data_IF_914495414309
#
_entry.id   IF_914495414309
#
_cell.length_a   1.000
_cell.length_b   1.000
_cell.length_c   1.000
_cell.angle_alpha   90.00
_cell.angle_beta   90.00
_cell.angle_gamma   90.00
#
_symmetry.space_group_name_H-M   'P 1'
#
loop_
_entity.id
_entity.type
_entity.pdbx_description
1 polymer ?
#
# COMPACT_ATOMS: atom_id res chain seq x y z
N UNK A 1 -2.23 16.29 -11.30
CA UNK A 1 -3.64 16.77 -11.77
C UNK A 1 -4.06 16.54 -12.89
N UNK A 2 -5.39 15.96 -13.00
CA UNK A 2 -5.70 16.23 -14.35
C UNK A 2 -6.10 17.67 -14.48
N UNK A 3 -5.78 18.19 -15.65
CA UNK A 3 -6.33 19.55 -16.38
C UNK A 3 -7.05 19.26 -17.31
N UNK A 4 -8.00 20.51 -17.57
CA UNK A 4 -9.22 19.82 -18.92
C UNK A 4 -10.32 20.65 -18.44
N UNK A 5 -11.15 20.21 -19.42
CA UNK A 5 -12.52 20.81 -19.65
C UNK A 5 -13.64 19.89 -19.37
N UNK A 6 -14.71 20.09 -19.64
CA UNK A 6 -16.20 19.55 -19.41
C UNK A 6 -16.40 18.66 -20.57
N UNK A 7 -15.91 19.58 -22.00
CA UNK A 7 -16.56 18.95 -23.21
C UNK A 7 -15.20 18.39 -23.41
N UNK A 8 -14.25 18.07 -23.18
CA UNK A 8 -12.69 17.19 -23.79
C UNK A 8 -13.23 15.71 -22.93
N UNK A 9 -14.07 15.66 -21.59
CA UNK A 9 -14.33 14.45 -20.74
C UNK A 9 -15.07 14.11 -21.54
N UNK A 10 -16.16 14.57 -21.58
CA UNK A 10 -17.50 13.82 -22.67
C UNK A 10 -16.97 13.59 -23.78
N UNK A 11 -15.88 14.29 -24.29
CA UNK A 11 -15.53 13.88 -26.07
C UNK A 11 -14.81 12.17 -25.66
N UNK A 12 -14.10 12.31 -24.95
CA UNK A 12 -13.38 11.14 -24.37
C UNK A 12 -13.85 9.89 -23.82
N UNK A 13 -15.20 10.15 -23.26
CA UNK A 13 -16.33 9.11 -22.98
C UNK A 13 -17.33 9.06 -23.75
N UNK A 14 -17.34 9.46 -25.16
CA UNK A 14 -18.27 9.29 -26.19
C UNK A 14 -19.92 9.74 -25.31
N UNK A 15 -20.17 10.43 -25.01
CA UNK A 15 -21.40 10.86 -24.25
C UNK A 15 -21.30 12.45 -24.20
N UNK A 16 -22.71 12.73 -23.49
CA UNK A 16 -23.48 13.68 -23.43
C UNK A 16 -23.28 15.05 -22.30
N UNK A 17 -23.71 16.06 -22.65
CA UNK A 17 -23.29 17.53 -21.12
C UNK A 17 -25.12 17.39 -21.12
N UNK A 18 -25.71 17.51 -19.98
CA UNK A 18 -26.81 18.37 -19.61
C UNK A 18 -26.52 19.63 -18.21
N UNK A 19 -27.11 20.34 -18.03
CA UNK A 19 -27.32 21.23 -17.08
C UNK A 19 -26.15 22.85 -17.28
N UNK A 20 -25.91 22.79 -18.43
CA UNK A 20 -24.76 23.63 -18.54
C UNK A 20 -25.51 24.48 -20.19
N UNK A 21 -24.72 25.74 -19.99
CA UNK A 21 -24.64 26.27 -21.30
C UNK A 21 -23.48 26.80 -22.03
N UNK A 22 -22.64 26.81 -21.05
CA UNK A 22 -21.11 27.19 -21.29
C UNK A 22 -20.32 25.04 -21.77
N UNK A 23 -19.65 25.04 -22.63
CA UNK A 23 -19.28 23.71 -22.65
C UNK A 23 -17.99 23.94 -22.28
N UNK A 24 -17.15 25.13 -21.86
CA UNK A 24 -15.54 25.78 -21.77
C UNK A 24 -15.25 25.47 -19.95
N UNK A 25 -16.36 25.15 -19.53
CA UNK A 25 -16.15 24.75 -17.89
C UNK A 25 -14.70 23.80 -17.61
N UNK A 26 -13.73 24.81 -17.07
CA UNK A 26 -12.25 24.18 -16.97
C UNK A 26 -12.46 23.49 -15.53
N UNK A 27 -11.79 22.49 -15.56
CA UNK A 27 -11.53 21.14 -14.54
C UNK A 27 -10.69 21.26 -13.81
N UNK A 28 -10.12 20.91 -12.53
CA UNK A 28 -8.76 20.92 -12.19
C UNK A 28 -8.94 20.14 -10.99
N UNK A 29 -8.67 18.41 -11.53
CA UNK A 29 -8.96 17.85 -10.85
C UNK A 29 -10.52 16.91 -10.07
N UNK A 30 -10.35 16.41 -9.72
CA UNK A 30 -11.44 15.16 -9.45
C UNK A 30 -11.89 14.68 -7.96
N UNK A 31 -12.54 14.81 -7.46
CA UNK A 31 -12.88 13.98 -5.86
C UNK A 31 -14.40 12.83 -5.84
N UNK A 32 -14.00 11.60 -5.48
CA UNK A 32 -15.47 10.98 -5.52
C UNK A 32 -15.98 11.40 -3.62
N UNK A 33 -15.27 12.16 -3.24
CA UNK A 33 -15.62 12.37 -1.29
C UNK A 33 -16.05 13.94 -1.77
N UNK A 34 -17.97 14.21 -1.43
CA UNK A 34 -17.74 15.46 -1.58
C UNK A 34 -17.23 16.41 -0.42
N UNK A 35 -17.30 15.90 0.76
CA UNK A 35 -16.30 16.35 1.94
C UNK A 35 -14.80 17.21 1.76
N UNK A 36 -13.86 16.20 0.60
CA UNK A 36 -12.52 16.62 -0.28
C UNK A 36 -12.99 17.11 -0.94
N UNK A 37 -13.66 18.13 -1.94
CA UNK A 37 -13.84 18.49 -3.14
C UNK A 37 -13.26 19.51 -2.88
N UNK A 38 -12.36 20.19 -4.03
CA UNK A 38 -11.84 21.58 -3.74
C UNK A 38 -12.29 22.42 -5.37
N UNK A 39 -11.86 23.58 -5.10
CA UNK A 39 -12.51 24.57 -6.01
C UNK A 39 -11.99 24.11 -7.50
N UNK A 40 -12.68 23.74 -8.39
CA UNK A 40 -12.54 23.91 -9.63
C UNK A 40 -12.94 22.04 -9.69
N UNK A 41 -12.68 21.01 -9.20
CA UNK A 41 -13.00 19.77 -9.06
C UNK A 41 -14.63 19.32 -9.99
N UNK A 42 -14.05 18.02 -10.85
CA UNK A 42 -14.70 17.28 -11.04
C UNK A 42 -15.60 16.37 -10.34
N UNK A 43 -16.97 16.60 -9.58
CA UNK A 43 -17.29 15.68 -8.85
C UNK A 43 -17.96 14.02 -9.25
N UNK A 44 -17.41 13.05 -8.47
CA UNK A 44 -17.93 11.44 -9.22
C UNK A 44 -18.85 10.97 -7.89
N UNK A 45 -19.55 10.90 -8.09
CA UNK A 45 -20.76 10.34 -6.50
C UNK A 45 -20.57 8.95 -7.69
N UNK A 46 -20.21 7.94 -6.47
CA UNK A 46 -19.83 6.38 -6.31
C UNK A 46 -21.18 6.01 -6.21
N UNK A 47 -21.76 4.92 -6.19
CA UNK A 47 -23.06 4.09 -5.91
C UNK A 47 -22.60 3.10 -5.11
N UNK A 48 -22.60 3.29 -3.57
CA UNK A 48 -21.65 2.18 -2.59
C UNK A 48 -22.82 1.22 -1.68
N UNK A 49 -22.61 -0.27 -1.39
CA UNK A 49 -23.75 -0.79 -1.02
C UNK A 49 -24.61 0.36 0.07
N UNK A 50 -23.98 0.89 0.88
CA UNK A 50 -24.73 1.62 1.77
C UNK A 50 -25.33 3.27 1.75
N UNK A 51 -24.53 3.77 0.73
CA UNK A 51 -25.03 5.05 0.39
C UNK A 51 -24.63 5.65 -1.18
N UNK A 52 -25.53 6.04 -1.73
CA UNK A 52 -25.67 6.80 -3.08
C UNK A 52 -24.88 7.93 -3.46
N UNK A 53 -23.70 8.29 -3.95
CA UNK A 53 -22.92 9.34 -4.00
C UNK A 53 -23.58 10.60 -4.42
N UNK A 54 -25.03 10.77 -5.63
CA UNK A 54 -25.70 11.28 -5.71
C UNK A 54 -26.28 12.38 -4.95
N UNK A 55 -26.62 11.92 -3.63
CA UNK A 55 -27.03 12.52 -2.29
C UNK A 55 -26.36 13.59 -2.24
N UNK A 56 -24.96 13.76 -2.52
CA UNK A 56 -24.19 14.64 -1.63
C UNK A 56 -23.65 15.84 -2.73
N UNK A 57 -24.40 15.99 -3.72
CA UNK A 57 -24.27 16.52 -4.85
C UNK A 57 -24.26 18.09 -4.57
N UNK A 58 -24.69 18.57 -3.75
CA UNK A 58 -24.79 20.20 -2.97
C UNK A 58 -23.66 19.98 -1.81
N UNK A 59 -23.07 19.27 -1.01
CA UNK A 59 -22.34 19.31 -0.63
C UNK A 59 -21.23 19.67 -1.11
N UNK A 60 -20.95 18.75 -2.64
CA UNK A 60 -19.94 18.79 -3.14
C UNK A 60 -19.98 20.20 -3.88
N UNK A 61 -20.85 20.99 -4.59
CA UNK A 61 -21.09 22.17 -5.08
C UNK A 61 -20.82 23.37 -3.74
N UNK A 62 -20.93 23.11 -2.39
CA UNK A 62 -20.63 23.93 -1.83
C UNK A 62 -19.35 24.07 -1.27
N UNK A 63 -18.40 22.57 -1.27
CA UNK A 63 -16.85 23.05 -1.61
C UNK A 63 -16.54 22.90 -2.49
N UNK A 64 -17.15 23.34 -3.81
CA UNK A 64 -16.45 23.91 -4.78
C UNK A 64 -15.76 23.14 -6.25
N UNK A 65 -16.87 21.77 -6.34
CA UNK A 65 -17.18 21.57 -7.59
C UNK A 65 -17.91 22.58 -8.61
N UNK A 66 -17.44 22.28 -9.60
CA UNK A 66 -17.53 22.49 -11.24
C UNK A 66 -18.83 22.21 -11.80
N UNK A 67 -18.30 21.06 -11.61
CA UNK A 67 -19.26 19.89 -12.87
C UNK A 67 -19.31 18.30 -11.75
N UNK A 68 -20.29 17.50 -12.12
CA UNK A 68 -20.39 16.35 -11.73
C UNK A 68 -20.89 15.40 -12.66
N UNK A 69 -20.12 13.99 -12.75
CA UNK A 69 -20.61 12.67 -13.40
C UNK A 69 -21.89 12.60 -12.60
N UNK A 70 -22.98 12.17 -13.71
CA UNK A 70 -24.16 11.96 -13.20
C UNK A 70 -25.12 10.61 -14.16
N UNK A 71 -25.55 9.23 -13.51
CA UNK A 71 -26.15 8.76 -14.10
C UNK A 71 -27.09 8.61 -14.98
N UNK A 72 -27.53 8.39 -16.12
CA UNK A 72 -28.71 8.89 -17.06
C UNK A 72 -29.80 8.27 -16.84
N UNK A 73 -29.74 7.39 -15.92
CA UNK A 73 -31.22 6.66 -15.30
C UNK A 73 -31.89 7.50 -13.83
N UNK A 74 -30.83 8.56 -13.48
CA UNK A 74 -30.90 9.04 -11.76
C UNK A 74 -31.46 10.49 -12.03
N UNK A 75 -32.72 10.25 -12.14
CA UNK A 75 -33.07 11.30 -12.23
C UNK A 75 -33.93 11.85 -11.15
N UNK A 76 -34.85 13.22 -11.22
CA UNK A 76 -34.34 14.41 -11.96
C UNK A 76 -33.25 14.63 -12.06
N UNK A 77 -32.32 15.32 -13.34
CA UNK A 77 -31.38 15.83 -13.21
C UNK A 77 -31.31 17.29 -12.68
N UNK A 78 -30.00 17.01 -12.25
CA UNK A 78 -29.54 18.29 -11.37
C UNK A 78 -29.54 19.82 -12.29
N UNK A 79 -29.79 20.74 -11.71
CA UNK A 79 -29.50 22.27 -12.18
C UNK A 79 -27.94 22.68 -11.81
N UNK A 80 -27.14 21.67 -12.76
CA UNK A 80 -25.98 22.04 -12.42
C UNK A 80 -25.02 21.00 -13.80
N UNK A 81 -24.12 21.99 -13.98
CA UNK A 81 -23.47 21.16 -15.15
C UNK A 81 -22.93 19.51 -14.87
N UNK A 82 -23.48 18.36 -15.44
CA UNK A 82 -23.21 17.13 -15.34
C UNK A 82 -22.89 16.67 -16.85
N UNK A 83 -21.74 15.63 -16.87
CA UNK A 83 -21.62 14.81 -17.86
C UNK A 83 -22.54 13.38 -17.61
N UNK A 84 -23.28 13.07 -18.43
CA UNK A 84 -24.32 12.06 -17.96
C UNK A 84 -23.55 10.66 -18.61
N UNK A 85 -23.22 9.74 -17.93
CA UNK A 85 -22.97 8.39 -17.89
C UNK A 85 -23.88 7.31 -17.14
N UNK A 86 -23.47 6.08 -18.16
CA UNK A 86 -24.31 4.99 -17.74
C UNK A 86 -24.39 4.25 -16.34
N UNK A 87 -22.67 4.25 -15.89
CA UNK A 87 -21.90 4.52 -14.98
C UNK A 87 -21.11 5.39 -14.71
N UNK A 88 -21.14 5.82 -13.37
CA UNK A 88 -19.92 7.08 -12.64
C UNK A 88 -18.68 6.32 -12.19
N UNK A 89 -18.68 4.90 -11.79
CA UNK A 89 -17.33 4.05 -11.26
C UNK A 89 -16.85 3.84 -12.85
N UNK A 90 -17.94 3.22 -13.66
CA UNK A 90 -16.88 2.92 -15.34
C UNK A 90 -16.81 4.05 -16.01
N UNK A 91 -17.06 5.40 -15.65
CA UNK A 91 -17.02 6.24 -16.62
C UNK A 91 -15.42 6.97 -16.15
N UNK A 92 -15.29 6.57 -14.54
CA UNK A 92 -14.45 7.23 -13.80
C UNK A 92 -12.83 6.21 -14.40
N UNK A 93 -13.15 5.10 -14.28
CA UNK A 93 -11.75 4.13 -14.72
C UNK A 93 -11.98 4.31 -16.54
N UNK A 94 -12.66 4.69 -16.97
CA UNK A 94 -12.47 5.03 -18.58
C UNK A 94 -11.86 6.64 -18.66
N UNK A 95 -12.42 7.44 -18.14
CA UNK A 95 -11.46 8.95 -18.07
C UNK A 95 -10.32 8.21 -17.39
N UNK A 96 -9.95 7.91 -16.95
CA UNK A 96 -8.63 7.21 -15.80
C UNK A 96 -7.57 6.80 -17.13
N UNK A 97 -8.32 5.69 -17.80
CA UNK A 97 -7.73 4.98 -18.94
C UNK A 97 -7.15 6.23 -20.32
N UNK A 98 -7.90 6.89 -20.82
CA UNK A 98 -7.97 7.82 -21.36
C UNK A 98 -7.03 8.55 -20.83
N UNK A 99 -7.17 9.53 -20.29
CA UNK A 99 -5.89 10.24 -19.04
C UNK A 99 -4.54 9.41 -19.10
N UNK A 100 -4.20 8.37 -18.49
CA UNK A 100 -2.98 7.61 -18.94
C UNK A 100 -2.28 7.27 -20.11
N UNK A 101 -3.11 7.41 -21.52
CA UNK A 101 -2.73 7.19 -22.69
C UNK A 101 -2.40 8.58 -23.53
N UNK A 102 -2.75 9.37 -22.61
CA UNK A 102 -2.36 11.10 -22.81
C UNK A 102 -0.91 11.44 -22.18
N UNK A 103 0.05 10.64 -21.39
CA UNK A 103 0.83 11.12 -20.42
C UNK A 103 2.13 10.38 -21.17
N UNK A 104 3.29 10.50 -21.31
CA UNK A 104 4.55 10.09 -21.72
C UNK A 104 5.26 9.62 -20.32
N UNK A 105 4.74 8.91 -19.46
CA UNK A 105 5.38 8.73 -18.61
C UNK A 105 5.81 7.43 -18.86
N UNK A 106 6.74 6.77 -17.88
CA UNK A 106 6.93 5.42 -17.41
C UNK A 106 6.44 4.76 -16.25
N UNK A 107 5.70 3.73 -16.45
CA UNK A 107 5.11 3.16 -15.26
C UNK A 107 5.41 2.15 -14.87
N UNK A 108 5.72 1.99 -13.26
CA UNK A 108 6.21 1.29 -12.30
C UNK A 108 4.85 0.43 -11.50
N UNK A 109 4.79 -0.97 -12.20
CA UNK A 109 3.37 -1.60 -11.19
C UNK A 109 3.97 -2.13 -10.16
N UNK A 110 3.50 -2.42 -9.11
CA UNK A 110 3.87 -3.01 -7.98
C UNK A 110 2.95 -3.60 -7.43
N UNK A 111 2.98 -5.23 -7.37
CA UNK A 111 1.97 -6.44 -6.27
C UNK A 111 2.49 -7.32 -5.81
N UNK A 112 2.09 -7.78 -5.24
CA UNK A 112 2.29 -8.86 -4.44
C UNK A 112 1.29 -9.26 -2.85
N UNK A 113 1.29 -9.98 -2.06
CA UNK A 113 0.47 -10.42 -0.81
C UNK A 113 1.29 -9.03 0.07
N UNK A 114 2.15 -9.20 0.48
CA UNK A 114 2.70 -8.15 1.76
C UNK A 114 4.09 -7.30 0.54
N UNK A 115 4.65 -6.35 1.33
CA UNK A 115 5.83 -5.68 0.98
C UNK A 115 5.78 -4.48 -0.27
N UNK A 116 4.19 -4.46 -0.88
CA UNK A 116 3.84 -3.58 -2.01
C UNK A 116 4.12 -2.01 -2.12
N UNK A 117 3.68 -1.71 -0.58
CA UNK A 117 3.81 0.12 -0.43
C UNK A 117 4.83 0.11 0.06
N UNK A 118 5.72 -0.51 0.91
CA UNK A 118 7.21 -0.67 1.42
C UNK A 118 8.08 -0.14 -0.01
N UNK A 119 7.71 -1.69 -0.86
CA UNK A 119 8.87 -1.38 -2.22
C UNK A 119 8.31 0.00 -2.78
N UNK A 120 6.85 0.27 -2.75
CA UNK A 120 6.57 1.55 -3.48
C UNK A 120 6.93 3.54 -2.91
N UNK A 121 7.07 3.26 -1.49
CA UNK A 121 7.47 4.11 -0.61
C UNK A 121 9.28 3.87 -1.02
N UNK A 122 10.40 2.85 -1.54
CA UNK A 122 11.68 3.14 -1.61
C UNK A 122 10.98 3.21 -3.15
N UNK A 123 10.73 2.60 -4.16
CA UNK A 123 10.73 3.46 -5.38
C UNK A 123 10.82 4.96 -5.71
N UNK A 124 9.76 5.00 -5.15
CA UNK A 124 9.85 6.79 -5.08
C UNK A 124 10.75 7.78 -4.16
N UNK A 125 11.59 7.35 -3.42
CA UNK A 125 12.53 8.03 -2.58
C UNK A 125 13.65 7.87 -3.66
N UNK A 126 13.81 6.44 -4.26
CA UNK A 126 15.36 6.46 -5.12
C UNK A 126 14.38 7.05 -6.61
N UNK A 127 13.85 6.51 -7.16
CA UNK A 127 13.48 7.45 -8.16
C UNK A 127 13.28 9.21 -8.21
N UNK A 128 13.17 9.33 -7.16
CA UNK A 128 12.71 11.45 -6.80
C UNK A 128 14.06 11.81 -6.93
N UNK A 129 15.53 10.72 -6.98
CA UNK A 129 16.54 11.68 -7.03
C UNK A 129 16.62 12.63 -8.19
N UNK A 130 16.30 11.48 -9.66
CA UNK A 130 16.71 11.88 -10.98
C UNK A 130 15.11 12.45 -11.50
N UNK A 131 14.54 11.56 -11.06
CA UNK A 131 13.05 11.85 -12.55
C UNK A 131 11.88 12.52 -11.40
N UNK A 132 10.99 13.48 -12.21
CA UNK A 132 9.72 14.12 -11.43
C UNK A 132 8.57 12.48 -11.51
N UNK A 133 8.52 12.40 -10.17
CA UNK A 133 8.37 11.15 -9.63
C UNK A 133 6.71 11.20 -8.83
N UNK A 134 5.61 10.39 -9.28
CA UNK A 134 4.62 10.74 -8.68
C UNK A 134 3.96 8.85 -8.27
N UNK A 135 3.21 8.51 -6.81
CA UNK A 135 2.93 6.97 -6.66
C UNK A 135 1.66 7.32 -6.15
N UNK A 136 1.13 6.01 -6.19
CA UNK A 136 -0.31 5.93 -5.06
C UNK A 136 -0.21 6.09 -4.05
N UNK A 137 -1.19 7.02 -3.72
CA UNK A 137 -1.20 7.53 -2.50
C UNK A 137 -1.87 6.43 -1.65
N UNK A 138 -1.40 6.56 -0.26
CA UNK A 138 -2.49 5.31 0.99
C UNK A 138 -2.13 3.93 0.21
N UNK A 139 -4.03 3.86 0.56
CA UNK A 139 -4.12 2.56 0.22
C UNK A 139 -5.10 2.21 -1.63
N UNK A 140 -4.61 3.20 -2.09
CA UNK A 140 -5.62 3.89 -3.78
C UNK A 140 -4.99 3.13 -4.71
N UNK A 141 -5.02 1.09 -4.51
CA UNK A 141 -4.73 0.14 -4.99
C UNK A 141 -5.79 -0.75 -5.92
N UNK A 142 -7.39 -0.01 -6.01
CA UNK A 142 -8.25 -1.02 -6.33
C UNK A 142 -9.28 -0.45 -7.20
N UNK A 143 -10.61 -0.99 -8.41
CA UNK A 143 -10.82 -0.34 -9.43
C UNK A 143 -11.60 0.81 -9.04
N UNK A 144 -11.16 1.85 -7.87
CA UNK A 144 -11.57 2.74 -8.10
C UNK A 144 -10.10 3.81 -7.47
N UNK A 145 -9.33 3.03 -6.61
CA UNK A 145 -8.60 3.54 -6.10
C UNK A 145 -7.09 3.72 -7.06
N UNK A 146 -6.93 2.99 -8.32
CA UNK A 146 -5.85 3.02 -8.81
C UNK A 146 -6.64 4.29 -10.09
N UNK A 147 -7.79 4.50 -10.47
CA UNK A 147 -8.10 5.22 -11.65
C UNK A 147 -7.83 7.00 -10.73
N UNK A 148 -8.27 6.99 -9.62
CA UNK A 148 -8.12 8.12 -8.61
C UNK A 148 -6.45 8.59 -9.02
N UNK A 149 -5.67 8.04 -8.38
CA UNK A 149 -4.20 8.21 -8.57
C UNK A 149 -4.13 8.42 -10.09
N UNK A 150 -4.46 7.79 -10.70
CA UNK A 150 -4.00 8.12 -12.12
C UNK A 150 -4.50 9.45 -12.62
N UNK A 151 -5.91 10.04 -12.41
CA UNK A 151 -5.93 11.20 -12.93
C UNK A 151 -5.37 12.22 -12.24
N UNK A 152 -4.38 12.09 -10.70
CA UNK A 152 -3.96 12.97 -9.91
C UNK A 152 -2.52 13.18 -10.45
N UNK A 153 -1.95 12.51 -11.11
CA UNK A 153 -0.78 12.38 -12.15
C UNK A 153 -0.85 13.48 -12.67
N UNK A 154 0.27 14.41 -13.12
CA UNK A 154 0.88 15.58 -13.51
C UNK A 154 1.16 15.41 -14.32
N UNK A 155 0.73 16.32 -15.64
CA UNK A 155 0.81 16.22 -17.39
C UNK A 155 2.37 16.03 -17.74
N UNK A 156 3.35 15.98 -16.51
CA UNK A 156 5.23 15.90 -16.88
C UNK A 156 5.64 15.34 -15.94
N UNK A 157 4.53 14.34 -15.43
CA UNK A 157 5.38 13.43 -14.68
C UNK A 157 6.10 12.65 -15.73
N UNK A 158 7.34 11.87 -15.03
CA UNK A 158 8.14 11.25 -15.70
C UNK A 158 8.14 9.91 -15.32
N UNK A 159 8.03 9.37 -13.95
CA UNK A 159 7.54 8.06 -13.27
C UNK A 159 6.83 8.08 -12.37
N UNK A 160 5.61 7.14 -12.69
CA UNK A 160 4.07 6.89 -12.13
C UNK A 160 4.58 5.41 -11.62
N UNK A 161 4.60 5.07 -10.27
CA UNK A 161 4.66 4.57 -9.03
C UNK A 161 3.26 3.81 -9.07
N UNK A 162 2.84 2.67 -9.24
CA UNK A 162 1.54 2.15 -9.27
C UNK A 162 1.30 0.62 -8.32
N UNK A 163 0.71 1.35 -7.22
CA UNK A 163 0.05 -0.02 -6.24
C UNK A 163 -0.77 -0.49 -6.65
N UNK A 164 -0.59 -1.82 -7.43
CA UNK A 164 -2.19 -2.60 -7.69
C UNK A 164 -2.45 -4.30 -6.56
N UNK A 165 -3.50 -3.88 -6.25
CA UNK A 165 -3.88 -4.35 -5.17
C UNK A 165 -4.63 -5.67 -5.58
N UNK A 166 -5.61 -7.04 -5.11
CA UNK A 166 -5.88 -8.27 -5.63
C UNK A 166 -7.21 -8.64 -4.60
N UNK A 167 -7.90 -8.85 -4.86
CA UNK A 167 -9.16 -9.27 -3.64
C UNK A 167 -9.30 -10.92 -4.17
N UNK A 168 -9.52 -10.76 -6.20
CA UNK A 168 -10.10 -11.47 -6.90
C UNK A 168 -9.02 -11.91 -8.34
N UNK A 169 -9.09 -13.20 -8.78
CA UNK A 169 -8.94 -13.34 -10.24
C UNK A 169 -9.40 -12.08 -10.94
N UNK A 170 -8.51 -11.96 -12.25
CA UNK A 170 -8.60 -10.81 -12.95
C UNK A 170 -8.68 -9.16 -12.53
N UNK A 171 -8.53 -9.09 -11.18
CA UNK A 171 -8.50 -7.71 -10.82
C UNK A 171 -6.87 -7.26 -10.93
N UNK A 172 -5.93 -7.41 -10.89
CA UNK A 172 -4.70 -7.52 -11.74
C UNK A 172 -4.85 -6.93 -13.34
N UNK A 173 -5.37 -8.10 -13.65
CA UNK A 173 -5.81 -7.68 -15.00
C UNK A 173 -6.42 -6.37 -15.43
N UNK A 174 -7.51 -6.15 -14.53
CA UNK A 174 -8.41 -5.22 -14.52
C UNK A 174 -7.01 -3.69 -14.46
N UNK A 175 -6.58 -3.50 -13.40
CA UNK A 175 -5.80 -2.42 -13.15
C UNK A 175 -5.08 -2.40 -14.28
N UNK A 176 -4.46 -3.52 -15.38
CA UNK A 176 -3.22 -3.10 -15.99
C UNK A 176 -3.71 -2.92 -17.31
N UNK A 177 -5.26 -2.98 -17.44
CA UNK A 177 -5.77 -2.55 -18.62
C UNK A 177 -6.01 -0.96 -18.67
N UNK A 178 -6.23 -0.08 -17.45
CA UNK A 178 -6.14 1.30 -17.18
C UNK A 178 -4.72 1.85 -17.52
N UNK A 179 -3.96 1.16 -16.76
CA UNK A 179 -2.32 1.79 -16.55
C UNK A 179 -1.57 0.32 -16.69
N UNK A 180 -0.89 -0.02 -18.00
CA UNK A 180 -0.55 -0.82 -18.42
C UNK A 180 1.66 -0.95 -18.45
N UNK A 181 1.90 -1.53 -17.12
CA UNK A 181 3.44 -1.53 -16.31
C UNK A 181 4.71 -1.07 -17.40
N UNK A 182 5.22 -0.39 -17.85
CA UNK A 182 6.77 -0.64 -18.39
C UNK A 182 6.92 -1.61 -17.32
N UNK A 183 7.57 -1.46 -16.26
CA UNK A 183 8.27 -2.30 -15.42
C UNK A 183 7.09 -2.52 -14.43
N UNK A 184 7.40 -4.14 -13.57
CA UNK A 184 6.27 -4.52 -12.89
C UNK A 184 6.91 -5.12 -12.00
N UNK A 185 6.72 -5.31 -10.19
CA UNK A 185 7.69 -5.88 -9.18
C UNK A 185 6.07 -6.44 -8.88
N UNK A 186 6.93 -8.01 -8.55
CA UNK A 186 5.34 -8.56 -7.81
C UNK A 186 6.41 -9.18 -6.27
N UNK A 187 6.06 -8.68 -5.24
CA UNK A 187 6.92 -8.54 -4.25
C UNK A 187 6.80 -9.98 -3.36
N UNK A 188 6.18 -10.14 -3.06
CA UNK A 188 6.10 -11.92 -2.46
C UNK A 188 4.74 -12.45 -2.45
N UNK A 189 4.69 -13.82 -2.56
CA UNK A 189 3.76 -15.13 -2.41
C UNK A 189 3.02 -14.87 -1.19
N UNK A 190 1.88 -15.12 -0.48
CA UNK A 190 1.52 -15.17 0.83
C UNK A 190 0.26 -15.22 1.04
N UNK A 191 -0.63 -16.14 2.34
CA UNK A 191 -1.86 -16.33 2.32
C UNK A 191 -2.76 -15.37 2.69
N UNK A 192 -2.77 -14.13 2.11
CA UNK A 192 -3.37 -13.18 1.97
C UNK A 192 -4.51 -13.35 0.78
N UNK A 193 -5.82 -13.78 1.31
CA UNK A 193 -7.24 -13.60 0.18
C UNK A 193 -6.79 -15.40 0.12
N UNK A 194 -6.35 -16.60 0.66
CA UNK A 194 -6.56 -17.25 0.28
C UNK A 194 -7.98 -17.60 0.39
N UNK A 195 -8.83 -17.44 1.26
CA UNK A 195 -10.28 -18.01 1.14
C UNK A 195 -10.94 -17.60 -0.60
N UNK A 196 -10.62 -16.66 -1.35
CA UNK A 196 -10.95 -16.29 -2.97
C UNK A 196 -10.24 -16.93 -3.61
N UNK A 197 -9.45 -17.33 -3.14
CA UNK A 197 -8.15 -18.18 -3.90
C UNK A 197 -7.79 -19.83 -4.01
N UNK A 198 -8.15 -20.50 -2.88
CA UNK A 198 -7.97 -21.46 -2.69
C UNK A 198 -6.71 -22.37 -2.62
N UNK A 199 -5.37 -21.68 -2.83
CA UNK A 199 -4.02 -22.26 -2.99
C UNK A 199 -3.08 -20.99 -2.98
N UNK A 200 -1.94 -20.65 -2.68
CA UNK A 200 -1.04 -19.85 -2.98
C UNK A 200 -0.76 -19.80 -4.59
N UNK A 201 -0.79 -21.22 -5.19
CA UNK A 201 -0.53 -21.16 -6.10
C UNK A 201 -1.31 -20.45 -7.15
N UNK A 202 -2.55 -20.35 -7.00
CA UNK A 202 -4.00 -19.80 -7.41
C UNK A 202 -3.60 -17.76 -7.49
N UNK A 203 -3.04 -17.70 -6.34
CA UNK A 203 -2.44 -15.99 -5.70
C UNK A 203 -1.36 -15.98 -6.89
N UNK A 204 -0.79 -16.67 -7.06
CA UNK A 204 0.55 -16.32 -7.58
C UNK A 204 0.15 -16.02 -8.95
N UNK A 205 -0.88 -17.06 -9.64
CA UNK A 205 -1.60 -16.74 -10.79
C UNK A 205 -2.15 -15.58 -11.19
N UNK A 206 -2.90 -15.39 -9.81
CA UNK A 206 -3.40 -13.82 -9.86
C UNK A 206 -2.58 -12.76 -9.56
N UNK A 207 -0.93 -12.81 -9.13
CA UNK A 207 -0.41 -11.52 -9.18
C UNK A 207 0.07 -11.44 -10.67
N UNK A 208 0.63 -12.66 -11.30
CA UNK A 208 1.20 -12.82 -12.66
C UNK A 208 0.65 -12.34 -13.69
N UNK A 209 -0.69 -11.90 -13.33
CA UNK A 209 -1.77 -11.38 -14.83
C UNK A 209 -1.21 -10.51 -14.82
N UNK A 210 -0.12 -9.65 -13.75
CA UNK A 210 0.52 -8.59 -14.40
C UNK A 210 1.61 -8.58 -15.82
N UNK A 211 2.10 -9.20 -15.47
CA UNK A 211 3.42 -9.99 -16.44
C UNK A 211 2.95 -9.94 -18.24
N UNK A 212 1.06 -9.87 -17.98
CA UNK A 212 0.69 -10.24 -19.44
C UNK A 212 0.59 -9.00 -19.99
N UNK A 213 0.57 -7.86 -19.02
CA UNK A 213 0.54 -6.48 -19.56
C UNK A 213 1.59 -5.54 -19.60
N UNK A 214 3.21 -6.38 -19.06
CA UNK A 214 4.27 -5.66 -18.48
C UNK A 214 4.92 -5.46 -20.04
N UNK A 215 5.20 -4.03 -19.95
CA UNK A 215 5.86 -4.25 -21.60
C UNK A 215 7.68 -4.31 -21.61
N UNK A 216 8.38 -4.42 -20.70
CA UNK A 216 9.65 -4.58 -20.73
C UNK A 216 10.50 -5.31 -19.83
N UNK A 217 10.20 -4.97 -18.23
CA UNK A 217 11.05 -6.10 -17.20
C UNK A 217 10.24 -6.61 -15.86
N UNK A 218 9.83 -7.93 -15.59
CA UNK A 218 8.91 -8.14 -14.88
C UNK A 218 10.49 -8.72 -13.47
N UNK A 219 10.09 -7.96 -12.50
CA UNK A 219 10.62 -8.45 -11.22
C UNK A 219 10.09 -9.04 -10.59
N UNK A 220 10.93 -10.20 -9.97
CA UNK A 220 9.01 -11.08 -9.21
C UNK A 220 10.59 -11.74 -7.86
N UNK A 221 9.63 -11.34 -6.77
CA UNK A 221 10.64 -12.66 -6.06
C UNK A 221 10.17 -14.07 -5.59
N UNK A 222 12.06 -14.66 -5.54
CA UNK A 222 11.55 -15.98 -5.70
C UNK A 222 10.98 -17.06 -4.58
N UNK A 223 10.06 -17.65 -5.02
CA UNK A 223 9.16 -18.92 -4.59
C UNK A 223 8.57 -19.88 -4.75
N UNK A 224 8.54 -20.88 -4.84
CA UNK A 224 7.79 -22.45 -4.85
C UNK A 224 6.56 -22.20 -5.57
N UNK A 225 5.38 -21.28 -5.04
CA UNK A 225 4.33 -20.82 -5.92
C UNK A 225 4.66 -20.31 -7.46
N UNK A 226 5.79 -19.35 -7.39
CA UNK A 226 5.79 -18.40 -8.48
C UNK A 226 6.20 -19.39 -9.52
N UNK A 227 7.52 -20.44 -9.11
CA UNK A 227 7.90 -21.25 -9.92
C UNK A 227 7.21 -22.15 -10.59
N UNK A 228 6.18 -22.59 -10.00
CA UNK A 228 5.34 -23.99 -10.35
C UNK A 228 4.43 -23.54 -11.49
N UNK A 229 4.19 -21.88 -11.58
CA UNK A 229 3.49 -20.99 -12.52
C UNK A 229 4.07 -20.45 -13.68
N UNK A 230 4.96 -19.68 -13.49
CA UNK A 230 5.52 -18.94 -14.27
C UNK A 230 5.59 -19.32 -15.87
N UNK A 231 5.67 -21.12 -16.08
CA UNK A 231 5.72 -21.03 -17.36
C UNK A 231 4.32 -21.02 -17.96
N UNK A 232 3.48 -21.29 -17.00
CA UNK A 232 2.17 -20.82 -17.82
C UNK A 232 1.46 -19.65 -18.10
N UNK A 233 2.29 -18.74 -18.07
CA UNK A 233 1.74 -17.26 -18.02
C UNK A 233 2.58 -16.88 -19.23
N UNK A 234 2.12 -16.80 -20.36
CA UNK A 234 2.44 -15.75 -21.89
C UNK A 234 3.19 -14.15 -21.39
N UNK A 235 4.67 -14.34 -21.65
CA UNK A 235 5.08 -12.90 -21.08
C UNK A 235 5.60 -12.49 -22.48
N UNK A 236 5.46 -12.83 -23.51
CA UNK A 236 6.35 -12.15 -24.65
C UNK A 236 7.64 -12.48 -24.38
N UNK A 237 8.16 -10.87 -24.72
CA UNK A 237 9.70 -11.05 -24.97
C UNK A 237 10.00 -9.52 -24.09
N UNK A 238 9.19 -9.85 -22.61
CA UNK A 238 9.25 -9.38 -21.11
C UNK A 238 10.24 -9.55 -20.81
N UNK A 239 11.72 -9.35 -20.35
CA UNK A 239 12.82 -9.23 -19.64
C UNK A 239 12.38 -10.23 -18.38
N UNK A 240 12.59 -11.09 -17.24
CA UNK A 240 12.50 -11.58 -16.26
C UNK A 240 13.61 -11.81 -15.68
N UNK A 241 13.47 -11.39 -14.30
CA UNK A 241 14.84 -11.04 -13.36
C UNK A 241 14.15 -11.71 -11.56
N UNK A 242 14.59 -11.86 -11.55
CA UNK A 242 14.24 -12.85 -9.99
C UNK A 242 14.99 -11.96 -8.87
N UNK A 243 14.30 -12.12 -7.55
CA UNK A 243 15.23 -11.24 -6.27
C UNK A 243 14.88 -12.13 -5.53
N UNK A 244 15.39 -12.16 -4.33
CA UNK A 244 15.42 -13.14 -2.86
C UNK A 244 16.72 -14.17 -3.11
N UNK A 245 15.93 -15.33 -1.61
CA UNK A 245 17.86 -15.55 -1.30
C UNK A 245 18.11 -16.33 -2.61
N UNK A 246 17.63 -16.70 -3.66
CA UNK A 246 17.86 -17.97 -4.62
C UNK A 246 17.78 -17.08 -6.32
N UNK A 247 17.64 -15.38 -5.72
CA UNK A 247 17.46 -15.02 -7.07
C UNK A 247 18.47 -14.24 -7.91
N UNK A 248 17.92 -13.58 -8.86
CA UNK A 248 19.16 -13.03 -9.71
C UNK A 248 20.02 -11.49 -8.68
N UNK A 249 19.18 -11.06 -8.40
CA UNK A 249 19.60 -10.25 -7.70
C UNK A 249 18.95 -10.87 -5.95
N UNK A 250 20.12 -10.84 -5.04
CA UNK A 250 20.42 -11.26 -3.50
C UNK A 250 21.06 -10.80 -2.38
N UNK A 251 20.94 -10.47 -1.49
CA UNK A 251 21.49 -10.15 -0.21
C UNK A 251 22.93 -11.03 0.54
N UNK A 252 24.42 -10.48 0.35
CA UNK A 252 25.47 -11.27 0.75
C UNK A 252 25.77 -10.96 1.98
N UNK A 253 26.09 -12.17 2.40
CA UNK A 253 26.33 -12.42 4.92
C UNK A 253 25.18 -11.76 5.06
N UNK A 254 25.55 -11.31 6.22
CA UNK A 254 24.08 -10.68 7.04
C UNK A 254 24.00 -9.09 7.13
N UNK A 255 22.97 -9.02 7.64
CA UNK A 255 21.89 -8.11 7.52
C UNK A 255 22.72 -6.98 8.71
N UNK A 256 23.27 -6.25 8.91
CA UNK A 256 22.90 -5.59 10.24
C UNK A 256 22.09 -4.51 11.10
N UNK A 257 21.78 -5.23 11.97
CA UNK A 257 20.37 -4.16 12.76
C UNK A 257 20.93 -2.79 13.25
N UNK A 258 20.34 -1.87 13.20
CA UNK A 258 20.60 -0.56 13.71
C UNK A 258 19.51 -0.32 14.37
N UNK A 259 19.90 0.73 15.71
CA UNK A 259 18.27 1.22 16.36
C UNK A 259 17.14 1.72 15.61
N UNK A 260 17.45 2.34 14.23
CA UNK A 260 16.60 3.13 13.45
C UNK A 260 16.75 2.95 11.86
N UNK A 261 17.55 1.56 11.49
CA UNK A 261 17.67 1.04 10.54
C UNK A 261 18.23 -0.24 10.15
N UNK A 262 18.55 -0.66 9.00
CA UNK A 262 19.12 -1.83 8.41
C UNK A 262 20.99 -1.22 7.82
N UNK A 263 21.41 -2.22 7.77
CA UNK A 263 22.74 -2.24 6.45
C UNK A 263 22.62 -3.13 5.78
N UNK A 264 23.03 -3.45 4.59
CA UNK A 264 23.29 -5.13 4.20
C UNK A 264 24.10 -4.43 2.90
N UNK A 265 24.63 -5.78 2.08
CA UNK A 265 25.50 -5.74 0.75
C UNK A 265 24.67 -7.05 -0.07
N UNK A 266 24.36 -6.08 -1.23
CA UNK A 266 23.78 -7.22 -2.58
C UNK A 266 24.52 -7.24 -3.44
N UNK A 267 24.25 -8.10 -4.29
CA UNK A 267 25.09 -8.22 -5.88
C UNK A 267 24.86 -7.65 -7.03
N UNK A 268 23.88 -6.68 -6.36
CA UNK A 268 23.56 -4.78 -7.56
C UNK A 268 24.22 -3.80 -7.38
N UNK A 269 24.86 -4.04 -6.22
CA UNK A 269 25.74 -2.75 -5.35
C UNK A 269 27.45 -3.19 -5.18
N UNK A 270 28.26 -1.70 -5.41
CA UNK A 270 29.31 -2.01 -4.73
C UNK A 270 29.65 -2.06 -3.59
N UNK A 271 28.93 -0.66 -2.66
CA UNK A 271 28.83 -0.49 -1.45
C UNK A 271 27.79 -1.16 -0.43
N UNK A 272 27.86 -1.51 0.48
CA UNK A 272 26.68 -1.51 1.69
C UNK A 272 25.67 -0.73 1.57
N UNK A 273 24.44 -1.18 1.44
CA UNK A 273 23.24 -0.44 1.43
C UNK A 273 22.89 0.09 2.62
N UNK A 274 22.73 1.37 3.53
CA UNK A 274 22.18 1.63 5.00
C UNK A 274 20.45 2.22 4.44
N UNK A 275 19.55 1.59 5.36
CA UNK A 275 18.03 2.17 5.35
C UNK A 275 17.60 2.13 6.39
N UNK A 276 17.07 4.04 6.71
CA UNK A 276 16.19 4.14 7.66
C UNK A 276 15.06 3.53 8.64
N UNK A 277 15.06 2.42 7.49
CA UNK A 277 13.56 1.25 7.91
C UNK A 277 14.46 -0.09 8.90
N UNK A 278 12.78 -0.62 9.79
CA UNK A 278 13.28 -1.87 10.14
C UNK A 278 12.59 -3.19 9.73
N UNK A 279 14.11 -4.16 9.68
CA UNK A 279 13.23 -5.41 9.29
C UNK A 279 13.79 -6.40 8.16
N UNK A 280 14.18 -7.07 7.84
CA UNK A 280 15.46 -7.92 7.22
C UNK A 280 14.71 -7.59 5.56
N UNK A 281 13.23 -8.44 5.87
CA UNK A 281 12.37 -8.38 4.22
C UNK A 281 12.50 -6.63 4.18
N UNK A 282 12.56 -5.70 4.65
CA UNK A 282 13.34 -4.45 3.58
C UNK A 282 14.53 -4.45 2.87
N UNK A 283 15.44 -4.85 3.16
CA UNK A 283 16.37 -5.43 2.46
C UNK A 283 15.89 -6.09 1.23
N UNK A 284 14.86 -7.35 1.33
CA UNK A 284 14.47 -7.80 0.30
C UNK A 284 13.76 -7.15 -0.77
N UNK A 285 12.67 -6.05 -0.05
CA UNK A 285 12.01 -5.56 -0.46
C UNK A 285 13.24 -4.37 -1.72
N UNK A 286 14.13 -3.88 -0.98
CA UNK A 286 15.21 -2.70 -1.66
C UNK A 286 15.50 -3.49 -2.84
N UNK A 287 16.00 -5.03 -3.01
CA UNK A 287 16.26 -5.53 -4.55
C UNK A 287 16.19 -5.02 -5.58
N UNK A 288 14.38 -5.38 -5.77
CA UNK A 288 13.78 -4.70 -7.10
C UNK A 288 13.80 -3.24 -7.45
N UNK A 289 14.29 -2.73 -6.52
CA UNK A 289 14.12 -1.07 -6.03
C UNK A 289 15.84 -0.94 -6.80
N UNK A 290 16.63 -0.88 -6.29
CA UNK A 290 17.88 -1.10 -6.99
C UNK A 290 18.14 -1.65 -8.29
N UNK A 291 17.99 -2.32 -8.27
CA UNK A 291 17.52 -3.52 -9.90
C UNK A 291 16.85 -2.39 -10.87
N UNK A 292 15.54 -1.69 -10.47
CA UNK A 292 14.96 -1.21 -11.40
C UNK A 292 15.13 0.23 -11.95
N UNK A 293 15.85 0.83 -11.14
CA UNK A 293 16.70 2.18 -10.53
C UNK A 293 18.16 1.71 -11.71
N UNK A 294 19.18 1.10 -11.46
CA UNK A 294 19.94 0.99 -12.64
C UNK A 294 19.39 0.33 -13.83
N UNK A 295 18.95 0.03 -14.26
CA UNK A 295 18.15 -0.14 -15.35
C UNK A 295 17.55 1.25 -16.30
N UNK A 296 17.44 1.89 -14.96
CA UNK A 296 16.88 3.64 -15.65
C UNK A 296 17.98 4.61 -15.14
N UNK A 297 19.37 3.95 -15.38
CA UNK A 297 20.20 4.40 -15.14
C UNK A 297 20.42 5.74 -13.94
N UNK A 298 19.92 5.43 -12.64
CA UNK A 298 20.09 6.17 -11.64
C UNK A 298 21.59 5.69 -11.08
N UNK A 299 22.49 6.83 -10.24
CA UNK A 299 23.90 6.25 -9.91
C UNK A 299 23.28 5.83 -8.36
N UNK A 300 24.44 4.85 -8.30
CA UNK A 300 24.54 4.56 -6.82
C UNK A 300 24.58 5.15 -5.91
N UNK A 301 25.06 6.57 -5.82
CA UNK A 301 24.90 7.77 -4.73
C UNK A 301 23.76 7.23 -4.96
N UNK A 302 22.95 8.32 -5.97
CA UNK A 302 21.55 8.66 -5.28
C UNK A 302 20.94 7.51 -5.41
N UNK A 303 20.80 6.01 -5.74
CA UNK A 303 20.28 4.94 -5.50
C UNK A 303 20.43 4.85 -3.26
N UNK A 304 21.83 4.90 -2.86
CA UNK A 304 21.76 4.89 -1.74
C UNK A 304 21.31 6.13 -0.99
N UNK A 305 21.58 7.44 -1.79
CA UNK A 305 20.99 8.36 -0.81
C UNK A 305 18.97 7.99 -0.61
N UNK A 306 18.37 7.63 -1.93
CA UNK A 306 17.22 7.36 -1.46
C UNK A 306 16.72 6.21 -0.62
N UNK A 307 17.23 5.15 -0.29
CA UNK A 307 17.34 4.15 0.20
C UNK A 307 17.51 4.79 2.58
N UNK A 308 18.46 5.79 1.56
CA UNK A 308 18.98 6.28 3.35
C UNK A 308 17.34 6.97 4.00
N UNK A 309 17.12 7.51 3.01
CA UNK A 309 16.25 8.77 3.19
C UNK A 309 14.42 8.38 2.87
N UNK A 310 14.22 6.75 3.65
CA UNK A 310 13.17 6.56 2.89
C UNK A 310 11.49 6.94 3.59
N UNK A 311 10.41 8.28 3.19
CA UNK A 311 9.38 8.50 3.65
C UNK A 311 8.23 6.90 4.07
N UNK A 312 8.04 6.13 5.02
CA UNK A 312 7.22 5.27 4.69
C UNK A 312 6.08 5.78 4.72
N UNK A 313 5.06 5.33 4.32
CA UNK A 313 3.33 5.04 4.66
C UNK A 313 3.29 5.02 5.87
N UNK A 314 2.15 5.77 6.65
CA UNK A 314 1.89 5.82 7.65
C UNK A 314 1.68 4.01 8.16
N UNK A 315 1.34 3.58 9.63
CA UNK A 315 1.13 2.39 10.22
C UNK A 315 1.49 1.19 9.38
N UNK A 316 2.81 1.12 8.83
CA UNK A 316 3.44 0.38 7.98
C UNK A 316 5.16 0.10 8.70
N UNK A 317 5.37 -0.39 9.38
CA UNK A 317 6.53 -0.50 10.34
C UNK A 317 7.15 0.66 10.34
N UNK A 318 6.46 1.90 10.63
CA UNK A 318 6.55 3.25 11.06
C UNK A 318 7.17 3.20 12.10
N UNK A 319 8.92 4.01 12.08
CA UNK A 319 9.45 4.13 13.42
C UNK A 319 9.10 5.65 14.02
N UNK A 320 8.74 5.74 15.44
CA UNK A 320 8.23 6.58 16.33
C UNK A 320 8.74 6.88 17.54
N UNK A 321 9.33 7.96 17.91
CA UNK A 321 10.27 8.14 19.78
C UNK A 321 9.25 8.21 19.81
N UNK A 322 8.91 7.85 21.04
CA UNK A 322 8.37 8.79 22.11
C UNK A 322 9.00 8.45 23.72
N UNK A 323 9.28 9.42 24.12
CA UNK A 323 10.53 9.48 25.58
C UNK A 323 11.74 8.66 24.93
N UNK A 324 12.03 7.41 25.88
CA UNK A 324 13.55 6.50 25.23
C UNK A 324 13.06 5.43 24.42
N UNK A 325 11.57 5.28 24.33
CA UNK A 325 11.03 3.77 23.70
C UNK A 325 11.11 4.14 21.96
N UNK A 326 11.49 3.14 21.39
CA UNK A 326 11.79 3.28 19.63
C UNK A 326 9.80 2.66 19.72
N UNK A 327 8.89 3.04 18.83
CA UNK A 327 7.58 2.44 18.96
C UNK A 327 7.78 2.25 17.41
N UNK A 328 7.14 0.78 17.30
CA UNK A 328 6.86 1.02 16.07
C UNK A 328 5.61 0.36 15.23
N UNK A 329 5.23 1.25 14.50
CA UNK A 329 3.46 1.87 14.66
C UNK A 329 3.41 0.62 12.73
N UNK A 330 2.69 -1.04 13.28
CA UNK A 330 2.55 -1.71 12.47
C UNK A 330 0.85 -2.17 11.95
N UNK A 331 0.33 -1.24 12.34
CA UNK A 331 -1.07 -0.59 13.00
C UNK A 331 -2.41 -0.81 11.41
N UNK A 332 -1.81 -1.28 10.52
CA UNK A 332 -2.62 -1.04 8.92
C UNK A 332 -3.62 -2.24 8.75
N UNK A 333 -2.69 -3.50 8.97
CA UNK A 333 -3.15 -5.05 8.48
C UNK A 333 -1.99 -6.06 9.12
N UNK A 334 -3.11 -6.95 9.79
CA UNK A 334 -2.52 -7.87 10.44
C UNK A 334 -2.84 -9.37 9.89
N UNK A 335 -1.78 -10.21 9.80
CA UNK A 335 -1.78 -11.86 9.46
C UNK A 335 -0.87 -12.73 9.80
N UNK A 336 -1.21 -13.80 10.08
CA UNK A 336 -0.07 -14.30 10.42
C UNK A 336 0.85 -14.40 9.87
N UNK A 337 1.42 -14.05 8.24
CA UNK A 337 2.67 -14.83 7.71
C UNK A 337 3.24 -12.75 8.72
N UNK A 338 2.89 -11.65 8.60
CA UNK A 338 3.08 -10.81 8.55
C UNK A 338 3.45 -10.12 10.16
N UNK A 339 2.74 -11.13 10.89
CA UNK A 339 2.74 -10.73 12.55
C UNK A 339 4.32 -11.19 13.10
N UNK A 340 4.30 -12.66 12.13
CA UNK A 340 5.35 -13.30 12.52
C UNK A 340 7.02 -12.03 11.99
N UNK A 341 6.70 -11.73 10.54
CA UNK A 341 7.97 -10.84 9.98
C UNK A 341 7.88 -9.66 11.07
N UNK A 342 6.73 -9.13 11.57
CA UNK A 342 6.75 -7.84 12.91
C UNK A 342 7.71 -8.16 13.91
N UNK A 343 7.20 -9.66 14.54
CA UNK A 343 7.99 -9.75 15.76
C UNK A 343 9.75 -10.76 15.51
N UNK A 344 10.00 -11.03 14.53
CA UNK A 344 11.20 -11.03 13.92
C UNK A 344 11.97 -9.46 14.27
N UNK A 345 11.02 -8.26 13.41
CA UNK A 345 11.91 -7.27 13.54
C UNK A 345 11.88 -6.79 14.57
N UNK A 346 10.89 -6.42 15.58
CA UNK A 346 10.94 -6.54 16.82
C UNK A 346 12.14 -7.18 17.65
N UNK A 347 12.46 -7.99 17.35
CA UNK A 347 13.52 -9.37 18.06
C UNK A 347 14.67 -9.04 17.49
N UNK A 348 15.24 -7.92 16.07
CA UNK A 348 16.08 -7.58 15.97
C UNK A 348 16.63 -6.34 16.18
N UNK A 349 15.87 -5.61 17.02
CA UNK A 349 16.35 -4.44 17.28
C UNK A 349 16.75 -4.10 18.57
N UNK A 350 18.62 -4.16 18.67
CA UNK A 350 19.19 -3.56 19.70
C UNK A 350 18.87 -2.52 20.63
N UNK A 351 17.48 -3.40 21.28
CA UNK A 351 18.00 -2.74 22.55
C UNK A 351 17.18 -3.41 23.77
N UNK A 352 17.12 -3.19 24.93
CA UNK A 352 17.45 -3.97 26.29
C UNK A 352 16.24 -5.19 26.78
N UNK A 353 15.33 -4.18 25.95
CA UNK A 353 13.98 -4.72 26.14
C UNK A 353 12.78 -4.64 25.13
N UNK A 354 12.14 -5.81 24.40
CA UNK A 354 11.20 -5.93 23.65
C UNK A 354 9.46 -6.53 24.02
N UNK A 355 9.04 -5.53 23.74
CA UNK A 355 7.69 -5.34 24.22
C UNK A 355 6.56 -5.53 22.90
N UNK A 356 5.82 -6.45 22.16
CA UNK A 356 5.06 -6.76 21.66
C UNK A 356 3.55 -6.30 21.83
N UNK A 357 2.76 -5.40 21.00
CA UNK A 357 1.28 -4.63 21.31
C UNK A 357 0.73 -5.56 20.58
N UNK A 358 -0.37 -7.05 20.77
CA UNK A 358 -1.09 -7.36 19.66
C UNK A 358 -2.17 -6.77 19.49
N UNK A 359 -3.08 -6.84 18.62
CA UNK A 359 -4.74 -6.85 18.46
C UNK A 359 -5.02 -7.92 17.36
N UNK A 360 -6.04 -8.34 17.39
CA UNK A 360 -6.86 -8.96 16.76
C UNK A 360 -6.33 -9.19 14.72
N UNK A 361 -6.27 -10.50 14.46
CA UNK A 361 -6.28 -10.36 13.06
C UNK A 361 -7.42 -11.20 12.77
N UNK A 362 -8.05 -10.24 11.98
CA UNK A 362 -9.28 -10.22 11.34
C UNK A 362 -9.46 -11.00 9.49
N UNK A 363 -10.71 -11.71 8.94
CA UNK A 363 -11.04 -12.46 8.28
C UNK A 363 -9.83 -13.70 7.52
N UNK A 364 -9.69 -14.37 9.17
CA UNK A 364 -8.64 -15.56 9.10
C UNK A 364 -10.03 -16.87 9.09
N UNK A 365 -11.52 -17.01 9.03
CA UNK A 365 -11.96 -17.95 8.75
C UNK A 365 -12.09 -18.81 10.21
N UNK A 366 -12.23 -19.99 9.85
CA UNK A 366 -12.22 -21.33 10.81
C UNK A 366 -11.32 -21.15 11.94
N UNK A 367 -10.11 -20.94 11.55
CA UNK A 367 -8.99 -21.58 12.19
C UNK A 367 -8.22 -20.26 13.08
N UNK A 368 -9.04 -19.08 12.76
CA UNK A 368 -8.53 -18.03 13.60
C UNK A 368 -8.19 -17.80 14.97
N UNK A 369 -8.40 -18.70 16.27
CA UNK A 369 -8.66 -19.11 17.38
C UNK A 369 -6.93 -19.77 17.73
N UNK A 370 -6.55 -21.00 16.31
CA UNK A 370 -5.44 -21.48 16.56
C UNK A 370 -4.03 -20.42 15.56
N UNK A 371 -4.67 -19.28 14.88
CA UNK A 371 -3.44 -18.81 13.91
C UNK A 371 -3.33 -17.71 15.25
N UNK A 372 -4.00 -17.36 16.29
CA UNK A 372 -3.60 -16.32 16.98
C UNK A 372 -3.14 -17.01 18.08
N UNK A 373 -3.04 -18.28 19.00
CA UNK A 373 -2.43 -18.94 19.76
C UNK A 373 -0.97 -19.22 18.57
N UNK A 374 -0.73 -19.43 17.47
CA UNK A 374 0.62 -19.93 16.61
C UNK A 374 1.31 -18.45 16.92
N UNK A 375 0.71 -17.47 17.00
CA UNK A 375 1.60 -16.05 17.38
C UNK A 375 1.73 -15.60 18.47
N UNK A 376 1.08 -16.19 19.72
CA UNK A 376 1.68 -16.33 21.09
C UNK A 376 2.52 -16.78 21.04
N UNK A 377 3.08 -18.12 20.71
CA UNK A 377 3.38 -19.48 20.80
C UNK A 377 4.91 -18.82 19.98
N UNK A 378 4.72 -18.33 18.98
CA UNK A 378 6.09 -17.35 18.03
C UNK A 378 6.67 -16.83 18.75
N UNK A 379 5.83 -15.46 19.54
CA UNK A 379 6.38 -14.35 20.08
C UNK A 379 6.97 -14.63 21.98
N UNK A 380 6.69 -16.23 22.07
CA UNK A 380 7.47 -16.83 23.02
C UNK A 380 9.12 -17.33 22.62
N UNK A 381 8.78 -17.73 21.54
CA UNK A 381 9.96 -18.91 21.22
C UNK A 381 10.82 -17.91 20.86
N UNK A 382 10.83 -16.63 20.38
CA UNK A 382 11.67 -15.54 20.55
C UNK A 382 12.01 -15.02 21.28
N UNK A 383 11.74 -15.18 22.63
CA UNK A 383 11.79 -14.16 24.12
C UNK A 383 11.23 -13.05 24.11
N UNK A 384 10.84 -12.89 23.68
CA UNK A 384 9.99 -11.27 23.72
C UNK A 384 9.26 -11.15 24.69
N UNK A 385 10.34 -10.27 25.61
CA UNK A 385 10.07 -9.84 27.12
C UNK A 385 8.34 -9.23 27.37
N UNK A 386 8.05 -9.05 26.62
CA UNK A 386 6.64 -8.55 26.89
C UNK A 386 5.51 -8.74 25.88
N UNK A 387 4.22 -9.57 26.14
CA UNK A 387 3.39 -9.65 24.81
C UNK A 387 2.00 -8.90 25.85
N UNK A 388 1.74 -7.93 25.47
CA UNK A 388 0.38 -7.07 25.82
C UNK A 388 -0.82 -7.38 24.49
N UNK A 389 -1.87 -7.80 24.60
CA UNK A 389 -3.06 -7.81 23.96
C UNK A 389 -4.38 -7.97 23.77
N UNK A 390 -4.76 -6.86 23.31
CA UNK A 390 -6.38 -6.11 23.81
C UNK A 390 -7.15 -6.70 22.05
N UNK A 391 -8.56 -7.43 22.36
CA UNK A 391 -9.21 -7.88 21.81
C UNK A 391 -9.70 -9.29 21.88
N UNK A 392 -10.92 -9.91 21.44
CA UNK A 392 -11.24 -11.05 21.18
C UNK A 392 -10.35 -12.36 21.31
N UNK A 393 -10.02 -12.03 19.98
CA UNK A 393 -8.84 -13.23 19.75
C UNK A 393 -7.63 -12.91 19.82
N UNK A 394 -7.57 -12.11 20.26
CA UNK A 394 -5.64 -11.99 20.59
C UNK A 394 -5.95 -12.37 22.13
N UNK A 395 -7.02 -12.65 22.73
CA UNK A 395 -6.89 -13.17 23.90
C UNK A 395 -6.05 -14.79 23.82
N UNK A 396 -6.43 -15.53 22.67
CA UNK A 396 -5.42 -16.66 22.56
C UNK A 396 -4.12 -16.36 22.20
N UNK A 397 -3.87 -15.34 21.78
CA UNK A 397 -2.40 -15.13 21.46
C UNK A 397 -1.44 -14.63 23.00
N UNK A 398 -2.60 -14.10 23.67
CA UNK A 398 -1.73 -13.65 25.29
C UNK A 398 -1.27 -14.67 25.61
N UNK A 399 -2.29 -15.57 25.93
CA UNK A 399 -2.36 -17.23 26.33
C UNK A 399 -1.05 -17.89 25.96
N UNK A 400 -1.54 -17.87 24.60
CA UNK A 400 0.16 -18.84 23.96
C UNK A 400 1.44 -17.84 24.79
N UNK A 401 1.42 -17.04 24.56
CA UNK A 401 2.99 -15.94 24.61
C UNK A 401 2.78 -16.39 26.32
N UNK A 402 2.29 -16.71 26.97
CA UNK A 402 2.53 -16.53 29.00
C UNK A 402 1.62 -14.99 28.68
N UNK A 403 1.58 -14.07 28.32
CA UNK A 403 1.75 -12.54 27.84
C UNK A 403 0.24 -11.98 29.07
N UNK A 404 -0.31 -10.83 29.03
CA UNK A 404 -1.13 -9.98 29.27
C UNK A 404 -2.05 -9.67 28.99
N UNK A 405 -3.28 -10.20 28.17
CA UNK A 405 -4.47 -9.75 27.76
C UNK A 405 -5.08 -8.53 28.80
N UNK A 406 -5.76 -7.25 28.23
CA UNK A 406 -5.90 -6.77 28.65
C UNK A 406 -7.81 -6.44 28.04
N UNK A 407 -8.64 -5.90 28.94
CA UNK A 407 -10.06 -5.41 28.37
C UNK A 407 -10.40 -3.90 27.63
N UNK A 408 -9.31 -3.53 27.93
CA UNK A 408 -9.54 -2.56 27.00
C UNK A 408 -8.32 -1.81 26.89
N UNK A 409 -8.10 -0.83 25.71
CA UNK A 409 -7.04 -0.24 25.32
C UNK A 409 -6.44 0.72 26.44
N UNK A 410 -7.33 1.11 27.22
CA UNK A 410 -7.47 2.04 28.18
C UNK A 410 -5.47 1.53 28.96
N UNK A 411 -6.27 0.17 29.64
CA UNK A 411 -5.80 -0.66 30.37
C UNK A 411 -4.27 -0.45 30.01
N UNK A 412 -4.60 -1.07 29.11
CA UNK A 412 -3.34 -1.57 27.70
C UNK A 412 -2.10 -0.44 28.16
N UNK A 413 -2.76 1.22 27.50
CA UNK A 413 -1.99 2.26 27.57
C UNK A 413 -1.64 2.36 28.87
N UNK A 414 -2.00 2.30 30.13
CA UNK A 414 -1.96 2.68 31.40
C UNK A 414 -0.60 1.45 31.82
N UNK A 415 -0.79 0.48 31.31
CA UNK A 415 0.36 -0.68 31.76
C UNK A 415 2.19 -0.42 30.70
N UNK A 416 1.90 0.37 29.87
CA UNK A 416 2.93 0.85 28.65
C UNK A 416 3.43 2.05 29.22
N UNK A 417 2.71 3.14 30.01
CA UNK A 417 3.63 4.14 30.50
C UNK A 417 4.76 3.60 30.77
N UNK A 418 4.80 3.30 31.49
CA UNK A 418 6.10 3.27 32.53
C UNK A 418 7.23 2.89 31.34
N UNK A 419 7.03 1.98 30.42
CA UNK A 419 8.26 1.72 29.51
C UNK A 419 9.11 2.80 28.90
N UNK A 420 7.37 4.20 28.12
CA UNK A 420 8.13 5.25 28.01
C UNK A 420 9.17 5.72 28.32
N UNK A 421 9.80 5.56 29.18
CA UNK A 421 11.23 6.32 30.15
C UNK A 421 12.60 5.38 29.97
N UNK A 422 12.17 4.08 29.29
CA UNK A 422 13.34 3.14 29.29
C UNK A 422 14.10 2.62 27.81
N UNK A 423 14.62 2.85 27.52
CA UNK A 423 15.38 2.32 26.26
C UNK A 423 14.91 0.74 25.60
N UNK A 424 13.67 0.70 25.39
CA UNK A 424 13.04 -0.69 24.53
C UNK A 424 12.35 -0.22 23.42
N UNK A 425 12.40 -0.87 22.08
CA UNK A 425 11.40 -1.19 21.58
C UNK A 425 9.62 -1.95 21.88
N UNK A 426 8.83 -1.34 21.34
CA UNK A 426 7.52 -1.28 21.15
C UNK A 426 6.99 -1.89 20.21
N UNK A 427 6.33 -3.18 19.53
CA UNK A 427 5.60 -2.96 18.18
C UNK A 427 3.96 -2.75 18.75
N UNK A 428 3.84 -1.97 17.60
CA UNK A 428 2.07 -2.02 17.93
C UNK A 428 1.16 -2.77 16.62
N UNK A 429 0.95 -3.83 16.58
CA UNK A 429 0.02 -4.50 15.58
C UNK A 429 -1.49 -5.03 16.17
N UNK A 430 -1.99 -4.75 14.98
CA UNK A 430 -3.55 -5.13 14.38
C UNK A 430 -4.08 -4.80 13.40
N UNK A 431 -5.74 -5.73 13.11
CA UNK A 431 -6.21 -5.95 12.16
C UNK A 431 -6.32 -4.09 11.75
N UNK A 432 -6.72 -3.26 10.47
CA UNK A 432 -6.91 -1.99 10.48
C UNK A 432 -8.57 -1.58 12.17
N UNK A 433 -9.56 -2.00 11.61
CA UNK A 433 -10.67 -2.34 12.16
C UNK A 433 -10.59 -2.11 13.49
N UNK A 434 -9.35 -2.79 14.54
CA UNK A 434 -9.22 -2.18 15.76
C UNK A 434 -8.51 -1.54 16.59
N UNK A 435 -8.30 -0.25 14.81
CA UNK A 435 -7.86 0.89 15.50
C UNK A 435 -6.67 0.79 16.28
N UNK A 436 -5.47 0.37 16.11
CA UNK A 436 -4.58 0.29 17.36
C UNK A 436 -3.42 1.23 17.03
N UNK A 437 -3.61 2.27 16.05
CA UNK A 437 -3.04 3.44 15.87
C UNK A 437 -3.31 4.62 17.03
N UNK A 438 -4.46 4.67 17.53
CA UNK A 438 -5.11 5.05 18.89
C UNK A 438 -3.87 4.84 19.91
N UNK A 439 -3.60 3.79 20.30
CA UNK A 439 -2.69 4.03 21.73
C UNK A 439 -1.80 4.62 21.39
N UNK A 440 -1.09 4.65 19.94
CA UNK A 440 0.13 5.67 19.74
C UNK A 440 -0.03 7.11 19.89
N UNK A 441 -1.54 7.63 19.40
CA UNK A 441 -1.79 8.83 19.40
C UNK A 441 -2.00 8.98 20.87
N UNK A 442 -2.63 8.18 21.78
CA UNK A 442 -2.66 8.81 23.27
C UNK A 442 -1.34 8.52 23.41
N UNK A 443 -0.27 7.71 23.40
CA UNK A 443 0.83 7.82 24.25
C UNK A 443 1.67 9.34 24.16
N UNK A 444 1.20 9.57 22.68
CA UNK A 444 1.98 10.94 22.50
C UNK A 444 1.28 12.22 23.28
N UNK A 445 -0.42 11.88 23.18
CA UNK A 445 -1.03 13.49 23.77
C UNK A 445 -0.32 13.32 25.71
N UNK A 446 0.41 12.14 26.46
CA UNK A 446 0.12 12.34 27.36
C UNK A 446 1.75 12.72 28.10
N UNK A 447 2.49 12.78 26.46
CA UNK A 447 3.49 13.63 26.98
C UNK A 447 3.37 15.11 27.12
N UNK A 448 2.46 15.57 26.91
CA UNK A 448 2.02 16.67 26.81
C UNK A 448 1.20 17.57 28.27
N UNK A 449 0.78 16.64 28.87
CA UNK A 449 0.03 16.94 30.66
C UNK A 449 1.22 16.76 31.48
#
# INVERSE_FOLDING_TARGET
MIQTTIQTIAKALDTSLSGCNDSDISISGISIDSRTVQPGNLYIPIIGERVDGHTFLDSAKTNGAVASFWQIDHKPYPDFPVILVKDTTVALQDLARAYMQSLSCTVIGVTGSNGKTSCKDMLYSVFSQKYKTQKTQGNHNNEIGLPLTVLDLDADVEIAILEMGMEHKGDINFLCSIASPDISIITSIGSAHMENFGSKENIARGKLEILTHTKSLCLYHTCPEIDAVLSEIPHGEVTLHSFGPHGDSYIIGDIIHHKDGITFTCNDMENPVSMNVLGDFQAENALPVIYAAKTKQIDENAIEYGLEHIEMTKMRTQQITIGQATIIDDSYKSNPESAKVALDTLSSIPTPCHIAVLSDMLDLGENEESLHAQIGTYAHQLGIDYVFCVGDLSFYTADAAQGTWFDSKQSLIQALRPFLDTDCAILVKGSRATAMDQIITDLQQGENE
#
